data_IF_966867734883
#
_entry.id   IF_966867734883
#
_cell.length_a   1.000
_cell.length_b   1.000
_cell.length_c   1.000
_cell.angle_alpha   90.00
_cell.angle_beta   90.00
_cell.angle_gamma   90.00
#
_symmetry.space_group_name_H-M   'P 1'
#
loop_
_entity.id
_entity.type
_entity.pdbx_description
1 polymer ?
#
# COMPACT_ATOMS: atom_id res chain seq x y z
N UNK A 1 3.60 10.14 9.15
CA UNK A 1 2.86 9.50 8.55
C UNK A 1 1.44 8.49 9.86
N UNK A 2 0.34 8.70 9.02
CA UNK A 2 -0.63 8.27 9.84
C UNK A 2 -1.50 6.70 9.43
N UNK A 3 -0.75 5.94 8.94
CA UNK A 3 -1.32 4.70 8.41
C UNK A 3 -0.13 3.64 9.62
N UNK A 4 -0.29 2.74 9.34
CA UNK A 4 -0.24 1.27 10.89
C UNK A 4 -0.10 0.34 9.97
N UNK A 5 0.65 -0.48 10.75
CA UNK A 5 0.10 -1.74 9.61
C UNK A 5 -0.87 -2.34 10.63
N UNK A 6 -1.80 -3.30 9.68
CA UNK A 6 -3.28 -3.83 9.76
C UNK A 6 -4.49 -2.72 9.13
N UNK A 7 -3.91 -1.65 8.73
CA UNK A 7 -4.87 -0.59 8.22
C UNK A 7 -5.47 -0.79 6.71
N UNK A 8 -6.62 -0.98 6.70
CA UNK A 8 -7.17 -1.02 5.52
C UNK A 8 -6.96 0.29 4.60
N UNK A 9 -6.50 0.06 3.20
CA UNK A 9 -6.20 1.28 2.50
C UNK A 9 -6.61 0.89 1.40
N UNK A 10 -7.27 2.48 0.53
CA UNK A 10 -7.35 2.23 -0.38
C UNK A 10 -6.57 3.19 -1.58
N UNK A 11 -6.11 2.88 -3.17
CA UNK A 11 -5.74 3.46 -4.25
C UNK A 11 -6.28 4.23 -4.13
N UNK A 12 -5.71 5.60 -4.27
CA UNK A 12 -6.24 7.08 -4.91
C UNK A 12 -5.93 7.06 -6.26
N UNK A 13 -4.78 6.84 -6.80
CA UNK A 13 -4.25 7.74 -8.19
C UNK A 13 -3.26 6.26 -8.86
N UNK A 14 -3.00 5.90 -9.92
CA UNK A 14 -1.61 5.11 -10.77
C UNK A 14 -2.67 4.21 -11.63
N UNK A 15 -1.68 3.18 -11.87
CA UNK A 15 -2.59 2.03 -12.58
C UNK A 15 -3.82 1.11 -11.50
N UNK A 16 -3.38 1.13 -10.54
CA UNK A 16 -4.00 0.57 -9.47
C UNK A 16 -5.25 1.10 -8.62
N UNK A 17 -5.47 2.29 -9.23
CA UNK A 17 -7.00 3.11 -9.04
C UNK A 17 -8.48 2.57 -8.41
N UNK A 18 -8.74 2.97 -7.32
CA UNK A 18 -9.86 2.04 -6.19
C UNK A 18 -9.43 0.75 -5.76
N UNK A 19 -8.51 0.26 -6.20
CA UNK A 19 -7.88 -1.09 -5.36
C UNK A 19 -8.25 -0.98 -3.64
N UNK A 20 -8.45 -1.97 -3.17
CA UNK A 20 -8.01 -2.04 -1.69
C UNK A 20 -7.57 -2.72 -0.90
N UNK A 21 -6.20 -2.91 0.09
CA UNK A 21 -5.54 -3.77 0.27
C UNK A 21 -5.13 -3.52 2.33
N UNK A 22 -4.52 -4.25 2.60
CA UNK A 22 -4.27 -4.42 4.26
C UNK A 22 -2.48 -3.81 4.31
N UNK A 23 -2.59 -2.86 5.16
CA UNK A 23 -1.36 -2.48 5.20
C UNK A 23 -0.08 -3.55 5.88
N UNK A 24 0.72 -4.29 5.31
CA UNK A 24 1.75 -5.54 6.06
C UNK A 24 2.87 -4.49 6.73
N UNK A 25 3.36 -3.50 5.97
CA UNK A 25 4.50 -3.37 6.38
C UNK A 25 4.65 -1.24 6.28
N UNK A 26 4.99 -0.76 6.89
CA UNK A 26 5.12 0.95 6.90
C UNK A 26 6.58 0.86 6.82
N UNK A 27 7.24 1.73 6.29
CA UNK A 27 8.85 2.33 5.70
C UNK A 27 8.39 3.49 6.29
N UNK A 28 8.70 3.70 7.60
CA UNK A 28 8.50 6.04 7.95
C UNK A 28 10.02 6.49 6.92
N UNK A 29 11.29 5.75 7.05
CA UNK A 29 12.31 6.73 6.54
C UNK A 29 11.94 6.97 5.12
N UNK A 30 11.24 6.04 4.32
CA UNK A 30 10.81 6.86 2.95
C UNK A 30 9.49 6.85 2.79
N UNK A 31 8.45 7.15 3.75
CA UNK A 31 7.07 7.79 3.78
C UNK A 31 6.17 6.57 2.63
N UNK A 32 6.60 5.37 2.89
CA UNK A 32 6.00 4.02 1.72
C UNK A 32 5.64 3.44 2.64
N UNK A 33 4.83 2.52 1.94
CA UNK A 33 4.10 1.32 2.99
C UNK A 33 3.63 -0.33 1.58
N UNK A 34 3.99 -0.85 2.26
CA UNK A 34 3.84 -2.29 1.69
C UNK A 34 2.42 -2.70 2.11
N UNK A 35 1.78 -3.30 1.03
CA UNK A 35 -0.08 -3.33 0.99
C UNK A 35 -0.09 -4.87 0.19
N UNK A 36 -1.18 -5.37 0.98
CA UNK A 36 -1.11 -6.72 0.35
C UNK A 36 -2.69 -6.86 -0.52
N UNK A 37 -2.92 -7.35 -1.54
CA UNK A 37 -3.86 -7.57 -2.38
C UNK A 37 -3.33 -7.62 -3.65
N UNK A 38 -1.93 -7.81 -4.47
CA UNK A 38 -1.52 -7.48 -5.70
C UNK A 38 -1.58 -6.29 -6.04
N UNK A 39 -1.03 -4.99 -5.25
CA UNK A 39 -1.25 -3.93 -5.73
C UNK A 39 0.49 -3.64 -5.63
N UNK A 40 0.63 -2.56 -6.75
CA UNK A 40 2.00 -2.18 -7.31
C UNK A 40 2.72 -3.43 -7.97
N UNK A 41 2.27 -4.57 -7.87
CA UNK A 41 3.03 -5.76 -8.42
C UNK A 41 4.20 -5.42 -9.70
N UNK A 42 5.69 -5.84 -9.49
CA UNK A 42 6.54 -6.04 -10.57
C UNK A 42 7.03 -7.77 -10.44
N UNK A 43 7.50 -7.83 -11.55
CA UNK A 43 8.34 -9.41 -11.78
C UNK A 43 9.54 -8.47 -12.34
N UNK A 44 10.44 -9.56 -11.81
CA UNK A 44 12.00 -9.32 -12.05
C UNK A 44 11.98 -9.66 -13.60
#
# INVERSE_FOLDING_TARGET
MRIRKGDKVRVIAGKDLGKEGEVIRVIIATDKVIVDGGINMAKR
#
